data_IF_026034884693
#
_entry.id   IF_026034884693
#
_cell.length_a   1.000
_cell.length_b   1.000
_cell.length_c   1.000
_cell.angle_alpha   90.00
_cell.angle_beta   90.00
_cell.angle_gamma   90.00
#
_symmetry.space_group_name_H-M   'P 1'
#
loop_
_entity.id
_entity.type
_entity.pdbx_description
1 polymer ?
#
# COMPACT_ATOMS: atom_id res chain seq x y z
N UNK A 1 -9.92 -2.28 -24.26
CA UNK A 1 -8.53 -2.26 -23.63
C UNK A 1 -7.73 -2.18 -24.48
N UNK A 2 -6.48 -1.59 -24.28
CA UNK A 2 -5.48 -0.97 -25.15
C UNK A 2 -4.98 -2.36 -25.41
N UNK A 3 -4.85 -3.32 -25.23
CA UNK A 3 -4.49 -5.18 -25.49
C UNK A 3 -5.20 -5.27 -25.91
N UNK A 4 -6.66 -4.88 -26.56
CA UNK A 4 -7.30 -5.56 -27.24
C UNK A 4 -7.79 -7.24 -26.51
N UNK A 5 -7.71 -7.44 -25.47
CA UNK A 5 -8.19 -8.67 -24.60
C UNK A 5 -8.85 -8.57 -23.53
N UNK A 6 -10.15 -9.81 -23.44
CA UNK A 6 -11.10 -9.31 -22.09
C UNK A 6 -10.17 -9.57 -21.18
N UNK A 7 -11.22 -8.77 -19.88
CA UNK A 7 -11.20 -8.35 -18.85
C UNK A 7 -11.77 -10.05 -18.02
N UNK A 8 -10.98 -10.79 -17.87
CA UNK A 8 -11.76 -12.17 -17.40
C UNK A 8 -12.19 -11.59 -15.70
N UNK A 9 -11.32 -11.03 -15.09
CA UNK A 9 -11.33 -10.82 -13.55
C UNK A 9 -11.11 -9.97 -13.04
N UNK A 10 -11.44 -8.67 -12.19
CA UNK A 10 -11.02 -7.63 -11.69
C UNK A 10 -10.65 -7.80 -10.21
N UNK A 11 -9.58 -7.58 -9.64
CA UNK A 11 -9.03 -7.73 -8.04
C UNK A 11 -8.90 -6.29 -7.92
N UNK A 12 -9.42 -5.56 -6.76
CA UNK A 12 -8.74 -4.58 -5.99
C UNK A 12 -9.05 -4.96 -4.91
N UNK A 13 -8.03 -4.01 -4.05
CA UNK A 13 -8.09 -4.18 -2.51
C UNK A 13 -9.28 -2.39 -2.18
N UNK A 14 -9.05 -1.18 -1.45
CA UNK A 14 -10.12 -1.17 -1.21
C UNK A 14 -10.33 0.14 -2.50
N UNK A 15 -9.53 0.41 -3.21
CA UNK A 15 -9.23 1.61 -4.19
C UNK A 15 -10.40 1.24 -5.50
N UNK A 16 -11.97 1.20 -5.70
CA UNK A 16 -12.83 0.82 -6.18
C UNK A 16 -13.31 1.72 -7.67
N UNK A 17 -12.44 2.94 -6.82
CA UNK A 17 -13.08 3.94 -8.48
C UNK A 17 -12.73 3.57 -9.57
N UNK A 18 -11.89 2.46 -10.09
CA UNK A 18 -11.52 2.49 -11.78
C UNK A 18 -12.83 1.03 -11.81
N UNK A 19 -13.46 0.60 -10.99
CA UNK A 19 -14.46 -0.60 -11.15
C UNK A 19 -15.43 -0.62 -11.23
N UNK A 20 -16.14 1.00 -11.37
CA UNK A 20 -17.57 1.32 -11.02
C UNK A 20 -18.74 0.33 -11.46
N UNK A 21 -18.71 0.17 -12.56
CA UNK A 21 -19.83 -0.82 -13.51
C UNK A 21 -19.15 -2.95 -13.77
N UNK A 22 -18.94 -2.98 -12.97
CA UNK A 22 -18.41 -4.47 -12.75
C UNK A 22 -18.17 -5.26 -11.51
N UNK A 23 -18.36 -6.21 -11.50
CA UNK A 23 -17.77 -7.38 -10.41
C UNK A 23 -16.55 -7.38 -9.98
N UNK A 24 -16.22 -6.90 -8.86
CA UNK A 24 -14.80 -7.52 -8.43
C UNK A 24 -14.80 -7.76 -7.22
N UNK A 25 -13.37 -8.63 -6.95
CA UNK A 25 -12.98 -9.78 -6.34
C UNK A 25 -12.12 -8.74 -4.94
N UNK A 26 -11.92 -8.83 -4.07
CA UNK A 26 -11.12 -8.02 -2.96
C UNK A 26 -10.59 -9.04 -2.01
N UNK A 27 -9.85 -9.01 -1.78
CA UNK A 27 -9.02 -9.59 -0.25
C UNK A 27 -10.24 -9.55 1.05
N UNK A 28 -10.21 -10.12 2.19
CA UNK A 28 -10.97 -10.48 3.12
C UNK A 28 -10.45 -9.40 3.81
N UNK A 29 -11.86 -8.46 4.40
CA UNK A 29 -12.49 -7.66 4.99
C UNK A 29 -12.27 -6.47 4.61
N UNK A 30 -12.12 -6.37 3.15
CA UNK A 30 -12.07 -5.50 2.14
C UNK A 30 -13.62 -4.82 2.16
N UNK A 31 -14.02 -5.73 1.58
CA UNK A 31 -15.55 -5.14 1.27
C UNK A 31 -16.30 -4.39 2.36
N UNK A 32 -16.09 -4.78 3.77
CA UNK A 32 -17.00 -4.44 4.75
C UNK A 32 -16.21 -3.27 5.18
N UNK A 33 -14.62 -3.20 4.93
CA UNK A 33 -14.60 -1.41 5.28
C UNK A 33 -14.60 -0.67 4.02
N UNK A 34 -15.02 -0.97 2.60
CA UNK A 34 -15.63 -0.08 1.83
C UNK A 34 -16.58 0.27 2.27
N UNK A 35 -17.67 0.09 3.10
CA UNK A 35 -18.84 0.15 3.57
C UNK A 35 -18.76 0.82 5.11
N UNK A 36 -17.65 1.31 5.84
CA UNK A 36 -17.24 1.65 7.21
C UNK A 36 -16.92 3.31 6.89
N UNK A 37 -17.45 3.98 7.95
CA UNK A 37 -17.11 5.31 7.93
C UNK A 37 -15.93 5.80 7.66
N UNK A 38 -15.26 5.10 7.82
CA UNK A 38 -13.11 5.63 7.20
C UNK A 38 -13.33 6.00 6.39
N UNK A 39 -13.65 4.86 5.07
CA UNK A 39 -13.71 5.22 3.69
C UNK A 39 -14.81 6.13 3.42
N UNK A 40 -15.86 5.87 3.98
CA UNK A 40 -17.01 7.07 3.59
C UNK A 40 -16.44 8.12 3.78
N UNK A 41 -15.84 8.54 5.05
CA UNK A 41 -14.71 9.95 4.86
C UNK A 41 -13.76 10.60 3.92
N UNK A 42 -13.12 9.66 3.85
CA UNK A 42 -12.23 9.44 2.69
C UNK A 42 -12.74 9.82 1.67
N UNK A 43 -13.65 9.25 0.74
CA UNK A 43 -14.66 8.86 -0.12
C UNK A 43 -15.33 10.91 -0.43
N UNK A 44 -15.88 11.17 0.68
CA UNK A 44 -16.26 12.41 0.49
C UNK A 44 -15.12 13.69 0.38
N UNK A 45 -14.05 13.14 0.44
CA UNK A 45 -12.95 14.68 0.56
C UNK A 45 -12.72 14.27 -0.84
N UNK A 46 -12.31 13.47 -1.36
CA UNK A 46 -12.09 13.03 -2.94
C UNK A 46 -12.96 13.61 -3.25
N UNK A 47 -14.31 13.03 -3.37
CA UNK A 47 -15.78 14.01 -4.04
C UNK A 47 -15.42 15.96 -4.06
N UNK A 48 -15.53 16.47 -2.92
CA UNK A 48 -14.98 17.66 -2.58
C UNK A 48 -13.78 17.61 -3.94
N UNK A 49 -13.32 17.20 -3.63
CA UNK A 49 -11.63 17.41 -4.34
C UNK A 49 -11.79 17.37 -5.93
N UNK A 50 -12.15 16.58 -6.14
CA UNK A 50 -12.07 15.83 -7.64
C UNK A 50 -13.30 16.14 -8.44
N UNK A 51 -14.72 16.17 -7.88
CA UNK A 51 -15.91 16.58 -8.41
C UNK A 51 -15.95 15.34 -8.71
N UNK A 52 -16.69 15.78 -10.20
CA UNK A 52 -17.64 14.51 -11.42
C UNK A 52 -16.18 13.35 -12.24
N UNK A 53 -14.83 14.19 -11.81
CA UNK A 53 -13.74 13.13 -12.49
C UNK A 53 -13.88 12.07 -11.43
N UNK A 54 -14.49 11.99 -10.33
CA UNK A 54 -14.14 11.07 -9.28
C UNK A 54 -15.56 9.87 -9.61
N UNK A 55 -14.88 8.41 -10.24
CA UNK A 55 -15.32 7.59 -10.38
C UNK A 55 -16.58 7.19 -8.90
N UNK A 56 -17.84 7.06 -9.36
CA UNK A 56 -19.00 6.65 -8.46
C UNK A 56 -18.53 4.92 -7.57
N UNK A 57 -18.68 4.90 -6.50
CA UNK A 57 -18.72 3.35 -5.91
C UNK A 57 -19.06 2.29 -6.82
N UNK A 58 -18.38 1.44 -6.70
CA UNK A 58 -19.15 0.06 -7.83
C UNK A 58 -20.30 -0.36 -7.63
N UNK A 59 -21.18 -0.70 -8.56
CA UNK A 59 -22.50 -0.79 -8.24
C UNK A 59 -22.27 -2.22 -9.02
N UNK A 60 -21.48 -3.03 -9.46
CA UNK A 60 -21.23 -4.55 -9.34
C UNK A 60 -20.96 -5.26 -7.96
N UNK A 61 -21.20 -6.99 -8.31
CA UNK A 61 -21.10 -7.64 -7.19
C UNK A 61 -19.66 -7.48 -6.83
N UNK A 62 -19.53 -7.41 -5.39
CA UNK A 62 -18.15 -7.95 -4.56
C UNK A 62 -18.40 -8.99 -3.97
N UNK A 63 -17.34 -9.61 -4.35
CA UNK A 63 -16.64 -10.51 -3.86
C UNK A 63 -15.31 -10.75 -2.40
N UNK A 64 -15.09 -11.64 -2.15
CA UNK A 64 -14.44 -11.26 -1.11
C UNK A 64 -13.20 -13.14 -1.40
N UNK A 65 -12.02 -12.52 -1.20
CA UNK A 65 -10.94 -13.83 -1.00
C UNK A 65 -10.50 -13.81 0.44
N UNK A 66 -10.32 -14.91 0.97
CA UNK A 66 -9.87 -15.01 2.47
C UNK A 66 -8.36 -14.88 2.35
N UNK A 67 -7.43 -14.60 3.38
CA UNK A 67 -5.87 -14.73 3.40
C UNK A 67 -5.79 -16.17 3.64
N UNK A 68 -4.47 -16.36 2.86
CA UNK A 68 -4.44 -17.51 2.67
C UNK A 68 -4.64 -19.07 1.30
N UNK A 69 -5.88 -17.99 0.55
CA UNK A 69 -6.36 -18.73 -0.70
C UNK A 69 -5.51 -18.35 -1.76
N UNK A 70 -5.27 -19.02 -2.76
CA UNK A 70 -5.02 -18.81 -3.86
C UNK A 70 -6.34 -19.17 -5.05
N UNK A 71 -6.51 -18.62 -5.82
CA UNK A 71 -7.46 -18.33 -6.71
C UNK A 71 -6.75 -18.48 -8.44
N UNK A 72 -7.31 -19.28 -9.52
CA UNK A 72 -6.70 -18.70 -10.52
C UNK A 72 -8.17 -17.98 -11.64
N UNK A 73 -7.32 -17.06 -12.33
CA UNK A 73 -7.78 -16.51 -13.63
C UNK A 73 -6.81 -16.56 -14.69
N UNK A 74 -7.62 -17.09 -15.56
CA UNK A 74 -6.83 -16.97 -16.79
C UNK A 74 -5.43 -18.12 -16.80
N UNK A 75 -5.47 -18.97 -16.08
CA UNK A 75 -4.50 -19.85 -15.96
C UNK A 75 -3.39 -19.00 -15.47
N UNK A 76 -3.30 -17.74 -14.18
CA UNK A 76 -2.36 -17.16 -13.52
C UNK A 76 -3.42 -17.51 -11.67
N UNK A 77 -2.29 -17.91 -10.98
CA UNK A 77 -2.59 -18.38 -9.66
C UNK A 77 -2.36 -16.39 -9.19
N UNK A 78 -3.19 -16.54 -8.07
CA UNK A 78 -3.56 -15.42 -7.25
C UNK A 78 -3.43 -15.95 -5.60
N UNK A 79 -2.21 -15.64 -4.88
CA UNK A 79 -2.09 -16.07 -3.49
C UNK A 79 -2.43 -14.83 -2.79
N UNK A 80 -4.19 -14.78 -1.96
CA UNK A 80 -4.05 -13.64 -0.97
C UNK A 80 -3.42 -13.67 -0.15
N UNK A 81 -2.91 -12.27 0.51
CA UNK A 81 -2.04 -12.62 2.00
C UNK A 81 -2.17 -11.77 2.70
N UNK A 82 -2.41 -11.48 3.91
CA UNK A 82 -2.42 -10.82 5.04
C UNK A 82 -1.02 -9.70 4.63
N UNK A 83 -1.27 -8.08 4.21
CA UNK A 83 -0.07 -7.34 3.94
C UNK A 83 -0.41 -6.57 5.73
N UNK A 84 0.73 -5.31 5.46
CA UNK A 84 0.75 -4.41 6.80
C UNK A 84 -0.38 -4.21 7.06
N UNK A 85 -0.54 -4.64 8.50
CA UNK A 85 -1.29 -3.95 9.42
C UNK A 85 -1.17 -2.50 9.59
N UNK A 86 -2.19 -1.17 9.32
CA UNK A 86 -1.58 -0.22 9.51
C UNK A 86 -3.33 0.65 10.14
N UNK A 87 -3.52 1.74 9.84
CA UNK A 87 -5.04 2.16 10.04
C UNK A 87 -6.04 1.49 9.01
N UNK A 88 -5.37 0.98 7.60
CA UNK A 88 -6.69 0.29 7.05
C UNK A 88 -5.55 -1.12 6.53
N UNK A 89 -6.75 -1.63 6.39
CA UNK A 89 -6.55 -3.27 6.09
C UNK A 89 -5.40 -3.67 5.09
N UNK A 90 -4.81 -4.39 5.64
CA UNK A 90 -3.49 -4.50 5.02
C UNK A 90 -3.68 -6.20 4.34
N UNK A 91 -3.58 -5.73 2.68
CA UNK A 91 -3.07 -6.85 1.79
C UNK A 91 -2.03 -7.23 0.94
N UNK A 92 -1.75 -8.19 0.77
CA UNK A 92 -0.81 -8.20 -0.23
C UNK A 92 -1.24 -9.64 -1.10
N UNK A 93 -0.59 -9.23 -2.49
CA UNK A 93 -0.92 -10.39 -3.68
C UNK A 93 0.32 -11.23 -4.49
N UNK A 94 0.43 -12.04 -3.48
CA UNK A 94 1.10 -13.10 -5.00
C UNK A 94 0.83 -13.51 -5.84
N UNK A 95 1.32 -13.07 -7.03
CA UNK A 95 1.14 -13.20 -8.66
C UNK A 95 2.03 -14.42 -9.11
N UNK A 96 1.45 -15.51 -9.67
CA UNK A 96 2.22 -16.25 -10.51
C UNK A 96 3.32 -16.54 -9.66
N UNK A 97 3.72 -16.36 -8.19
CA UNK A 97 5.17 -16.44 -7.86
C UNK A 97 6.21 -15.79 -8.41
N UNK A 98 5.99 -14.39 -9.32
CA UNK A 98 6.95 -13.75 -9.80
C UNK A 98 6.06 -12.13 -9.56
N UNK A 99 5.47 -11.76 -9.16
CA UNK A 99 5.04 -10.50 -9.04
C UNK A 99 4.09 -10.24 -7.42
N UNK A 100 4.78 -9.89 -6.51
CA UNK A 100 4.27 -9.23 -5.27
C UNK A 100 3.65 -7.70 -5.49
N UNK A 101 2.29 -7.70 -5.37
CA UNK A 101 1.23 -6.78 -5.02
C UNK A 101 1.42 -6.53 -3.45
N UNK A 102 1.55 -5.01 -3.57
CA UNK A 102 1.44 -4.22 -1.92
C UNK A 102 0.29 -2.86 -2.00
N UNK A 103 -0.43 -2.51 -1.36
CA UNK A 103 -0.97 -1.17 -1.30
C UNK A 103 0.38 -0.29 -1.40
N UNK A 104 1.22 0.35 -1.27
CA UNK A 104 1.96 0.63 -1.64
C UNK A 104 3.48 0.17 -1.89
N UNK A 105 4.06 -0.03 -2.97
CA UNK A 105 4.72 -0.27 -3.91
C UNK A 105 6.18 0.06 -3.69
N UNK A 106 6.94 -0.59 -2.79
CA UNK A 106 8.33 -0.25 -2.54
C UNK A 106 9.46 0.60 -3.39
N UNK A 107 9.91 1.85 -2.44
CA UNK A 107 10.29 2.82 -3.63
C UNK A 107 11.60 2.96 -2.88
N UNK A 108 12.45 4.02 -3.14
CA UNK A 108 13.97 4.17 -3.03
C UNK A 108 13.20 6.08 -2.90
N UNK A 109 12.38 6.10 -1.64
CA UNK A 109 11.91 7.41 -1.38
C UNK A 109 11.68 7.67 0.04
N UNK A 110 11.34 8.66 0.42
CA UNK A 110 10.98 8.38 2.04
C UNK A 110 9.30 8.66 1.96
N UNK A 111 8.84 7.36 3.25
CA UNK A 111 7.71 7.02 3.01
C UNK A 111 6.53 8.33 3.47
N UNK A 112 5.66 7.81 3.52
CA UNK A 112 4.70 8.99 3.60
C UNK A 112 3.76 8.64 5.00
N UNK A 113 3.26 10.01 5.89
CA UNK A 113 2.40 9.31 7.02
C UNK A 113 1.16 8.48 6.43
N UNK A 114 0.60 8.13 5.73
CA UNK A 114 -0.27 7.37 5.12
C UNK A 114 0.47 6.09 5.22
N UNK A 115 1.54 5.92 4.97
CA UNK A 115 2.27 4.49 4.83
C UNK A 115 2.41 4.14 6.37
N UNK A 116 2.85 4.82 7.32
CA UNK A 116 3.27 4.75 8.34
C UNK A 116 2.75 5.74 9.37
N UNK A 117 2.11 6.15 10.15
CA UNK A 117 1.42 6.76 11.40
C UNK A 117 2.10 6.10 12.69
N UNK A 118 2.87 5.27 12.81
CA UNK A 118 2.85 4.76 14.45
C UNK A 118 4.34 3.92 14.04
N UNK A 119 4.93 3.44 15.38
CA UNK A 119 6.03 2.66 15.72
C UNK A 119 5.78 1.23 14.86
N UNK A 120 4.43 1.33 15.57
CA UNK A 120 4.25 -0.41 15.34
C UNK A 120 4.03 -0.55 13.58
N UNK A 121 3.24 0.34 12.92
CA UNK A 121 3.17 0.42 11.61
C UNK A 121 4.07 0.17 10.81
N UNK A 122 5.36 0.90 11.41
CA UNK A 122 7.14 1.02 11.17
C UNK A 122 7.53 -0.44 10.88
N UNK A 123 7.27 -1.48 12.30
CA UNK A 123 7.07 -2.60 12.25
C UNK A 123 6.49 -3.22 11.60
N UNK A 124 4.97 -2.90 11.47
CA UNK A 124 4.20 -3.97 9.82
C UNK A 124 5.08 -3.82 9.03
N UNK A 125 5.21 -2.86 8.38
CA UNK A 125 5.99 -2.45 6.94
C UNK A 125 7.40 -3.43 6.93
N UNK A 126 8.34 -3.39 8.01
CA UNK A 126 9.06 -3.62 7.70
C UNK A 126 8.65 -5.49 7.66
N UNK A 127 8.04 -5.86 8.80
CA UNK A 127 7.84 -7.30 8.16
C UNK A 127 7.35 -7.74 7.11
N UNK A 128 6.16 -6.89 6.63
CA UNK A 128 5.48 -7.27 5.44
C UNK A 128 6.61 -7.29 4.13
N UNK A 129 7.80 -5.74 4.15
CA UNK A 129 8.28 -5.89 3.42
C UNK A 129 9.53 -7.16 3.23
N UNK A 130 9.95 -7.34 4.61
CA UNK A 130 10.45 -9.11 4.06
C UNK A 130 10.05 -10.29 3.86
N UNK A 131 8.57 -10.62 3.49
CA UNK A 131 7.95 -11.37 3.97
C UNK A 131 7.83 -11.32 2.08
N UNK A 132 7.93 -10.01 1.48
CA UNK A 132 7.73 -9.68 0.08
C UNK A 132 9.32 -10.08 -0.65
N UNK A 133 10.36 -9.56 0.25
CA UNK A 133 11.47 -10.38 -0.17
C UNK A 133 11.52 -11.58 -0.72
N UNK A 134 10.78 -12.08 0.59
CA UNK A 134 11.46 -13.89 0.66
C UNK A 134 10.36 -14.62 -0.03
N UNK A 135 9.17 -13.94 -1.03
CA UNK A 135 8.29 -14.71 -1.73
C UNK A 135 8.75 -15.11 -2.83
N UNK A 136 9.86 -14.96 -3.49
CA UNK A 136 10.74 -15.44 -4.55
C UNK A 136 10.48 -14.70 -6.01
N UNK A 137 9.36 -13.39 -5.37
CA UNK A 137 8.65 -12.92 -6.88
C UNK A 137 10.00 -12.15 -7.11
N UNK A 138 9.98 -11.25 -8.10
CA UNK A 138 11.11 -10.72 -9.30
C UNK A 138 11.15 -9.47 -9.40
N UNK A 139 9.08 -8.92 -8.93
CA UNK A 139 8.59 -7.79 -9.27
C UNK A 139 7.97 -7.07 -8.41
N UNK A 140 7.46 -5.82 -7.87
CA UNK A 140 7.37 -6.15 -6.68
C UNK A 140 6.01 -4.43 -7.55
N UNK A 141 4.78 -4.41 -7.52
CA UNK A 141 3.49 -3.51 -7.96
C UNK A 141 2.82 -3.39 -6.57
N UNK A 142 1.98 -2.12 -6.91
CA UNK A 142 1.34 -1.81 -5.65
C UNK A 142 0.48 -0.48 -6.82
N UNK A 143 -1.08 -0.58 -5.93
CA UNK A 143 -1.71 1.01 -5.86
C UNK A 143 -1.35 2.32 -6.60
N UNK A 144 0.26 2.73 -5.25
CA UNK A 144 0.74 3.84 -5.53
C UNK A 144 2.02 3.54 -5.42
N UNK A 145 2.37 4.30 -6.59
CA UNK A 145 4.22 3.79 -7.23
C UNK A 145 4.49 3.08 -8.30
N UNK A 146 5.32 3.31 -9.25
CA UNK A 146 5.65 2.63 -10.13
C UNK A 146 6.04 1.25 -10.04
N UNK A 147 6.20 0.09 -10.85
CA UNK A 147 6.97 -1.71 -10.85
C UNK A 147 8.24 -0.99 -10.54
N UNK A 148 8.69 -1.85 -9.24
CA UNK A 148 9.93 -1.93 -8.70
C UNK A 148 11.04 -3.53 -8.43
N UNK A 149 11.79 -3.64 -8.44
CA UNK A 149 12.23 -4.90 -7.97
C UNK A 149 13.12 -4.89 -6.61
N UNK A 150 14.22 -6.10 -6.36
CA UNK A 150 14.34 -6.52 -5.29
C UNK A 150 14.84 -5.30 -4.05
N UNK A 151 15.50 -4.60 -5.29
CA UNK A 151 16.80 -3.30 -4.18
C UNK A 151 15.67 -2.43 -3.92
N UNK A 152 15.00 -2.22 -4.31
CA UNK A 152 13.82 -0.87 -4.10
C UNK A 152 13.17 -1.87 -2.66
N UNK A 153 12.52 -3.01 -2.36
CA UNK A 153 12.24 -3.27 -1.10
C UNK A 153 13.44 -3.56 0.46
N UNK A 154 14.56 -4.00 -0.70
CA UNK A 154 15.66 -3.98 0.49
C UNK A 154 15.97 -2.48 1.16
N UNK A 155 16.14 -1.59 0.23
CA UNK A 155 16.07 -0.26 0.38
C UNK A 155 15.26 -0.02 1.74
N UNK A 156 13.68 -0.03 0.82
CA UNK A 156 12.49 -0.04 1.77
C UNK A 156 12.72 -0.55 3.40
N UNK A 157 13.22 -1.50 3.39
CA UNK A 157 13.47 -2.57 4.42
C UNK A 157 14.14 -1.70 5.76
N UNK A 158 15.83 -1.38 5.02
CA UNK A 158 16.95 -0.77 5.80
C UNK A 158 16.78 0.91 5.85
N UNK A 159 15.37 1.63 5.11
CA UNK A 159 15.48 2.62 5.30
C UNK A 159 14.08 2.96 6.99
N UNK A 160 13.21 1.81 6.89
CA UNK A 160 12.57 2.12 7.86
C UNK A 160 13.24 1.09 9.53
N UNK A 161 14.43 0.55 9.21
CA UNK A 161 14.77 -0.13 10.71
C UNK A 161 15.84 1.54 10.85
N UNK A 162 16.40 2.47 9.59
CA UNK A 162 16.94 3.37 9.97
C UNK A 162 16.46 4.52 10.80
N UNK A 163 14.79 4.73 9.91
CA UNK A 163 14.11 5.78 10.50
C UNK A 163 13.80 5.18 12.10
N UNK A 164 13.05 4.07 12.39
CA UNK A 164 12.97 3.70 14.10
C UNK A 164 13.61 4.09 15.03
N UNK A 165 15.27 3.88 14.27
CA UNK A 165 16.22 4.41 15.14
C UNK A 165 16.36 5.47 15.67
N UNK A 166 16.43 6.32 14.40
CA UNK A 166 16.19 7.66 14.63
C UNK A 166 15.41 8.60 15.17
N UNK A 167 14.12 8.05 15.29
CA UNK A 167 12.63 8.19 15.72
C UNK A 167 13.11 8.15 17.44
N UNK A 168 13.67 6.97 17.78
CA UNK A 168 14.06 6.77 19.16
C UNK A 168 15.34 7.61 19.83
N UNK A 169 16.03 7.94 18.79
CA UNK A 169 17.46 9.33 19.48
C UNK A 169 17.15 10.60 19.40
N UNK A 170 16.40 10.84 18.26
CA UNK A 170 15.66 12.17 18.53
C UNK A 170 14.10 12.54 19.41
N UNK A 171 14.23 13.78 19.95
CA UNK A 171 12.94 13.50 20.90
C UNK A 171 12.26 14.71 20.71
N UNK A 172 11.72 15.32 19.76
CA UNK A 172 11.75 16.11 19.00
C UNK A 172 11.31 15.67 17.40
N UNK A 173 10.04 16.64 16.96
CA UNK A 173 10.20 16.66 14.86
C UNK A 173 10.93 17.11 14.17
N UNK A 174 11.52 18.37 14.68
CA UNK A 174 12.36 19.00 13.70
C UNK A 174 13.68 18.08 14.21
N UNK A 175 14.24 17.88 15.17
CA UNK A 175 15.65 17.38 15.01
C UNK A 175 15.29 15.49 14.49
N UNK A 176 13.94 14.74 14.49
CA UNK A 176 14.04 13.82 13.68
C UNK A 176 14.32 14.15 12.24
N UNK A 177 13.15 15.52 11.70
CA UNK A 177 13.45 15.66 10.24
C UNK A 177 14.59 16.33 10.06
N UNK A 178 15.34 16.59 10.52
CA UNK A 178 16.76 16.57 10.09
C UNK A 178 17.98 15.68 10.17
N UNK A 179 17.66 14.72 10.86
CA UNK A 179 18.16 13.61 11.14
C UNK A 179 17.88 12.66 9.82
N UNK A 180 16.53 13.04 9.60
CA UNK A 180 16.13 12.25 8.43
C UNK A 180 16.88 12.49 7.19
N UNK A 181 16.60 13.90 6.72
CA UNK A 181 17.57 14.72 5.65
C UNK A 181 19.60 14.51 5.61
N UNK A 182 20.14 14.62 6.76
CA UNK A 182 21.19 14.10 7.04
C UNK A 182 21.23 12.41 6.34
N UNK A 183 20.64 11.63 6.75
CA UNK A 183 20.91 10.07 6.61
C UNK A 183 20.58 9.70 5.13
N UNK A 184 19.89 10.23 4.81
CA UNK A 184 19.11 10.27 3.39
C UNK A 184 19.00 11.71 2.75
N UNK A 185 20.37 11.97 2.00
CA UNK A 185 20.17 13.50 1.38
C UNK A 185 20.13 13.37 0.23
N UNK A 186 18.39 14.34 -0.45
CA UNK A 186 18.38 14.38 -1.65
C UNK A 186 17.20 13.19 -1.71
N UNK A 187 17.16 12.09 -1.08
CA UNK A 187 16.26 10.78 -1.31
C UNK A 187 14.64 11.88 -1.89
N UNK A 188 14.26 11.09 -2.86
CA UNK A 188 12.56 11.99 -3.25
C UNK A 188 11.38 11.50 -1.85
N UNK A 189 10.52 12.77 -1.89
CA UNK A 189 9.80 12.56 -0.80
C UNK A 189 9.92 13.52 0.18
N UNK A 190 10.76 14.24 0.43
CA UNK A 190 11.38 15.07 1.67
C UNK A 190 10.64 16.05 2.09
N UNK A 191 9.62 16.66 1.36
CA UNK A 191 8.90 17.39 1.54
C UNK A 191 7.52 17.01 2.42
N UNK A 192 7.26 15.71 2.72
CA UNK A 192 6.44 14.71 3.10
C UNK A 192 7.00 14.10 4.78
N UNK A 193 8.27 14.72 5.08
CA UNK A 193 9.05 14.40 6.41
C UNK A 193 7.93 15.36 7.40
N UNK A 194 7.58 16.57 7.30
CA UNK A 194 6.90 16.79 8.14
C UNK A 194 5.57 16.80 8.95
N UNK A 195 4.70 15.96 8.15
CA UNK A 195 3.56 15.49 8.32
C UNK A 195 3.70 13.80 8.95
N UNK A 196 5.09 13.32 8.53
CA UNK A 196 5.55 11.80 9.03
C UNK A 196 5.71 12.24 10.21
N UNK A 197 6.66 12.98 10.68
CA UNK A 197 7.08 13.28 12.26
C UNK A 197 5.86 13.55 12.95
N UNK A 198 4.77 14.95 12.44
CA UNK A 198 3.90 15.14 13.05
C UNK A 198 2.95 13.83 13.72
N UNK A 199 2.89 12.68 12.80
CA UNK A 199 2.05 11.76 12.95
C UNK A 199 3.09 10.46 13.89
N UNK A 200 4.32 10.03 13.67
CA UNK A 200 5.12 9.92 14.21
C UNK A 200 5.59 10.16 16.36
N UNK A 201 5.26 11.34 16.21
CA UNK A 201 5.64 12.30 17.83
C UNK A 201 3.97 12.47 18.36
N UNK A 202 2.61 11.81 17.85
CA UNK A 202 2.14 12.24 18.82
C UNK A 202 1.29 11.60 20.51
#
# INVERSE_FOLDING_TARGET
TKLNKPVEQRITDYHVGGTAHHDVVMPEGMPAFTKGEIYGGMMQGFAQAFGDALTAMPTGKTSEVAFGKTMTWAGVPFEFRHGATTDFPGASILIDKQIYYTHWTPAKAHVSHLQVSSPTAIDAEIAESEKALHSGATLFIGGHGGATKADAVQFKIDYLKAMKKLLTENKTQEAFIEAMKKAYPNLPGEEGLGELAKALYK
#
